data_IF_214722797326
#
_entry.id   IF_214722797326
#
_cell.length_a   1.000
_cell.length_b   1.000
_cell.length_c   1.000
_cell.angle_alpha   90.00
_cell.angle_beta   90.00
_cell.angle_gamma   90.00
#
_symmetry.space_group_name_H-M   'P 1'
#
loop_
_entity.id
_entity.type
_entity.pdbx_description
1 polymer ?
#
# COMPACT_ATOMS: atom_id res chain seq x y z
N UNK A 1 10.19 -6.14 -9.26
CA UNK A 1 8.51 -5.53 -9.60
C UNK A 1 8.33 -4.72 -8.56
N UNK A 2 7.76 -4.01 -9.74
CA UNK A 2 7.47 -2.88 -8.56
C UNK A 2 5.73 -2.66 -9.15
N UNK A 3 4.98 -2.36 -8.09
CA UNK A 3 3.19 -1.92 -8.00
C UNK A 3 2.78 -1.14 -7.47
N UNK A 4 2.18 0.01 -8.03
CA UNK A 4 1.00 0.93 -7.29
C UNK A 4 0.21 0.75 -6.82
N UNK A 5 -0.41 1.26 -6.06
CA UNK A 5 -1.19 1.47 -5.29
C UNK A 5 -1.38 3.24 -4.95
N UNK A 6 -2.82 3.12 -6.01
CA UNK A 6 -3.64 4.47 -5.66
C UNK A 6 -4.16 4.54 -4.86
N UNK A 7 -4.61 5.42 -4.11
CA UNK A 7 -5.27 5.93 -2.94
C UNK A 7 -5.98 7.39 -2.71
N UNK A 8 -6.07 7.04 -4.62
CA UNK A 8 -6.47 8.89 -5.13
C UNK A 8 -8.28 9.75 -4.50
N UNK A 9 -9.08 8.96 -4.23
CA UNK A 9 -10.31 9.56 -3.41
C UNK A 9 -10.33 9.25 -1.95
N UNK A 10 -9.52 8.03 -1.40
CA UNK A 10 -9.50 7.06 -0.01
C UNK A 10 -8.76 8.53 0.96
N UNK A 11 -9.77 8.91 1.69
CA UNK A 11 -9.49 9.19 3.39
C UNK A 11 -9.56 8.32 4.00
N UNK A 12 -8.51 8.65 4.91
CA UNK A 12 -8.72 7.79 6.50
C UNK A 12 -10.20 7.85 7.14
N UNK A 13 -10.49 6.21 7.56
CA UNK A 13 -9.72 5.27 7.58
C UNK A 13 -9.94 4.63 6.35
N UNK A 14 -10.62 4.77 5.74
CA UNK A 14 -10.55 3.45 4.20
C UNK A 14 -9.46 2.86 3.20
N UNK A 15 -9.08 4.55 3.18
CA UNK A 15 -7.42 4.44 2.28
C UNK A 15 -6.30 3.14 3.95
N UNK A 16 -6.31 3.53 4.44
CA UNK A 16 -5.83 2.21 5.43
C UNK A 16 -6.07 1.05 5.48
N UNK A 17 -7.43 1.00 5.23
CA UNK A 17 -8.23 -0.28 4.97
C UNK A 17 -7.84 -1.32 3.86
N UNK A 18 -7.68 -0.17 2.52
CA UNK A 18 -7.18 -0.83 1.00
C UNK A 18 -5.81 -1.59 1.39
N UNK A 19 -4.89 0.06 2.25
CA UNK A 19 -3.66 -0.60 2.13
C UNK A 19 -3.11 -1.86 2.91
N UNK A 20 -3.96 -2.24 3.53
CA UNK A 20 -4.15 -3.73 4.25
C UNK A 20 -4.01 -4.84 3.73
N UNK A 21 -5.17 -4.08 2.91
CA UNK A 21 -5.80 -5.61 1.90
C UNK A 21 -4.76 -5.56 0.95
N UNK A 22 -4.00 -4.59 0.32
CA UNK A 22 -3.23 -4.93 -0.51
C UNK A 22 -1.82 -5.68 -0.22
N UNK A 23 -1.20 -4.81 0.90
CA UNK A 23 0.04 -5.80 1.89
C UNK A 23 -0.02 -7.07 2.20
N UNK A 24 -1.62 -7.23 2.47
CA UNK A 24 -1.63 -8.84 2.72
C UNK A 24 -1.84 -9.59 1.53
N UNK A 25 -2.44 -9.35 0.36
CA UNK A 25 -2.51 -10.22 -0.64
C UNK A 25 -0.98 -9.88 -1.59
N UNK A 26 -0.20 -8.98 -1.27
CA UNK A 26 0.95 -8.72 -1.91
C UNK A 26 2.01 -10.33 -0.98
N UNK A 27 2.03 -10.21 0.72
CA UNK A 27 2.54 -11.04 1.08
C UNK A 27 1.90 -12.97 0.79
N UNK A 28 0.35 -12.89 0.64
CA UNK A 28 -0.07 -14.75 0.88
C UNK A 28 0.32 -14.88 -0.85
N UNK A 29 0.65 -13.87 -2.13
CA UNK A 29 0.71 -14.39 -3.48
C UNK A 29 2.26 -14.28 -3.36
N UNK A 30 2.74 -14.28 -1.82
CA UNK A 30 4.65 -14.19 -2.07
C UNK A 30 5.21 -13.59 -3.10
N UNK A 31 4.78 -12.11 -3.58
CA UNK A 31 5.09 -11.12 -4.08
C UNK A 31 6.78 -10.51 -3.51
N UNK A 32 7.21 -10.26 -3.93
CA UNK A 32 8.85 -9.44 -3.42
C UNK A 32 9.16 -8.35 -4.47
N UNK A 33 9.34 -7.54 -4.04
CA UNK A 33 10.08 -6.29 -4.36
C UNK A 33 9.01 -4.86 -4.04
N UNK A 34 8.97 -3.77 -4.89
CA UNK A 34 8.54 -2.74 -4.30
C UNK A 34 6.98 -2.69 -4.38
N UNK A 35 6.15 -1.66 -3.63
CA UNK A 35 4.77 -1.35 -3.76
C UNK A 35 5.08 0.10 -3.67
N UNK A 36 4.85 0.99 -4.38
CA UNK A 36 4.40 2.36 -4.17
C UNK A 36 3.10 2.75 -4.08
N UNK A 37 2.58 3.30 -2.95
CA UNK A 37 1.62 3.91 -2.46
C UNK A 37 1.07 5.41 -2.94
N UNK A 38 0.47 5.56 -3.13
CA UNK A 38 -0.21 7.20 -3.75
C UNK A 38 -1.52 8.13 -2.99
N UNK A 39 -1.19 8.66 -2.15
CA UNK A 39 -2.36 8.93 -1.01
C UNK A 39 -2.25 10.47 -0.92
N UNK A 40 -3.39 11.22 -0.76
CA UNK A 40 -3.21 12.46 -0.13
C UNK A 40 -3.51 12.54 1.41
N UNK A 41 -3.40 11.51 1.93
CA UNK A 41 -3.26 11.00 3.60
C UNK A 41 -1.74 11.24 4.07
N UNK A 42 -1.41 12.56 4.94
CA UNK A 42 0.04 12.22 4.95
C UNK A 42 0.26 11.64 6.35
N UNK A 43 -0.90 11.12 6.97
CA UNK A 43 -0.86 10.51 8.32
C UNK A 43 -0.49 8.94 7.69
N UNK A 44 -0.59 8.75 6.63
CA UNK A 44 -0.41 7.43 5.87
C UNK A 44 0.49 6.67 6.21
N UNK A 45 1.75 7.34 6.61
CA UNK A 45 3.18 6.31 6.54
C UNK A 45 3.24 6.41 8.01
N UNK A 46 2.72 6.43 8.80
CA UNK A 46 2.57 6.66 9.79
C UNK A 46 1.85 5.45 10.88
N UNK A 47 0.58 5.44 9.96
CA UNK A 47 -0.47 4.65 10.18
C UNK A 47 0.10 2.84 9.35
N UNK A 48 0.80 3.28 8.03
CA UNK A 48 1.27 1.81 7.60
C UNK A 48 2.57 1.17 8.73
N UNK A 49 3.68 2.23 8.73
CA UNK A 49 4.84 1.74 9.68
C UNK A 49 4.33 1.14 11.53
N UNK A 50 3.22 1.84 12.02
CA UNK A 50 2.57 1.32 13.18
C UNK A 50 2.16 -0.27 12.71
N UNK A 51 1.04 -0.48 11.46
CA UNK A 51 0.62 -1.66 11.28
C UNK A 51 2.01 -3.06 10.44
N UNK A 52 3.03 -2.31 10.08
CA UNK A 52 3.99 -3.23 9.73
C UNK A 52 4.29 -3.87 10.86
N UNK A 53 4.72 -2.64 11.86
CA UNK A 53 5.31 -2.73 13.45
C UNK A 53 4.66 -3.83 14.60
N UNK A 54 3.50 -4.19 14.50
CA UNK A 54 2.16 -4.80 15.53
C UNK A 54 2.69 -5.67 14.80
N UNK A 55 2.29 -6.01 13.68
CA UNK A 55 2.87 -7.49 13.03
C UNK A 55 3.73 -8.29 12.79
N UNK A 56 4.62 -7.54 13.29
CA UNK A 56 5.99 -7.76 12.73
C UNK A 56 6.35 -8.45 11.30
N UNK A 57 5.90 -7.62 10.09
CA UNK A 57 5.84 -7.70 8.99
C UNK A 57 6.99 -7.78 8.13
N UNK A 58 7.98 -8.74 7.01
CA UNK A 58 8.97 -8.49 6.59
C UNK A 58 8.86 -7.67 5.66
N UNK A 59 8.25 -6.15 6.27
CA UNK A 59 8.45 -4.75 4.94
C UNK A 59 9.17 -4.05 5.68
N UNK A 60 9.45 -3.11 4.78
CA UNK A 60 10.17 -1.74 5.40
C UNK A 60 9.24 -1.21 4.35
N UNK A 61 9.58 0.65 4.70
CA UNK A 61 9.33 1.69 4.22
C UNK A 61 10.87 1.99 3.61
N UNK A 62 10.83 2.49 2.14
CA UNK A 62 12.21 2.29 1.91
C UNK A 62 12.55 3.82 1.53
N UNK A 63 11.15 4.71 0.88
CA UNK A 63 11.47 5.91 0.96
C UNK A 63 9.80 6.60 0.72
N UNK A 64 10.20 7.73 1.50
CA UNK A 64 8.86 8.79 1.53
C UNK A 64 8.95 10.28 0.80
N UNK A 65 8.13 10.46 0.04
CA UNK A 65 8.38 12.07 -0.66
C UNK A 65 7.24 12.50 -1.85
N UNK A 66 7.02 13.61 -1.78
CA UNK A 66 5.75 14.48 -1.82
C UNK A 66 6.25 14.68 -3.30
N UNK A 67 4.76 14.41 -4.46
CA UNK A 67 4.91 15.02 -5.81
C UNK A 67 3.43 16.01 -5.96
N UNK A 68 3.68 16.80 -6.92
CA UNK A 68 2.87 18.05 -6.64
C UNK A 68 1.63 17.44 -7.44
N UNK A 69 0.38 17.39 -6.74
CA UNK A 69 -0.86 17.54 -7.24
C UNK A 69 -1.24 18.11 -8.39
N UNK A 70 -1.02 18.17 -9.77
CA UNK A 70 -1.01 18.31 -10.69
C UNK A 70 -2.64 18.61 -11.16
N UNK A 71 -3.32 19.92 -12.29
CA UNK A 71 -4.90 19.15 -12.81
C UNK A 71 -4.62 18.42 -13.85
N UNK A 72 -3.60 17.88 -14.66
CA UNK A 72 -3.53 16.71 -15.55
C UNK A 72 -3.71 15.53 -14.45
N UNK A 73 -3.08 15.75 -13.66
CA UNK A 73 -3.26 13.93 -12.48
C UNK A 73 -4.71 13.78 -11.86
N UNK A 74 -4.99 15.16 -11.67
CA UNK A 74 -6.68 15.25 -10.90
C UNK A 74 -7.84 14.75 -12.28
N UNK A 75 -7.31 15.19 -13.73
CA UNK A 75 -8.12 15.18 -14.47
C UNK A 75 -8.29 13.40 -14.76
N UNK A 76 -7.24 12.71 -14.71
CA UNK A 76 -6.61 11.53 -14.67
C UNK A 76 -7.59 10.36 -13.66
N UNK A 77 -7.34 11.00 -12.61
CA UNK A 77 -8.10 10.52 -11.37
C UNK A 77 -9.34 10.33 -11.63
N UNK A 78 -10.22 11.68 -11.98
CA UNK A 78 -11.40 11.57 -12.44
C UNK A 78 -12.19 11.00 -13.39
N UNK A 79 -10.79 10.35 -14.62
CA UNK A 79 -11.18 9.68 -15.48
C UNK A 79 -11.28 8.52 -15.06
N UNK A 80 -10.04 7.64 -14.43
CA UNK A 80 -10.34 6.95 -14.25
C UNK A 80 -11.09 5.70 -13.17
N UNK A 81 -11.85 6.28 -12.16
CA UNK A 81 -12.94 6.01 -11.12
C UNK A 81 -14.17 6.95 -10.71
N UNK A 82 -15.14 6.99 -9.54
CA UNK A 82 -15.94 8.09 -9.30
C UNK A 82 -15.47 9.11 -8.59
N UNK A 83 -14.14 9.57 -8.65
CA UNK A 83 -13.52 11.31 -7.51
C UNK A 83 -14.25 12.18 -8.63
N UNK A 84 -14.27 13.15 -7.89
CA UNK A 84 -14.79 14.44 -8.58
C UNK A 84 -13.88 15.67 -7.90
N UNK A 85 -13.84 16.54 -8.92
CA UNK A 85 -12.47 17.26 -9.09
C UNK A 85 -12.48 18.51 -7.62
N UNK A 86 -14.33 17.97 -6.92
CA UNK A 86 -14.19 18.40 -5.30
C UNK A 86 -13.11 18.18 -4.15
N UNK A 87 -12.78 17.04 -4.19
CA UNK A 87 -12.64 15.77 -3.28
C UNK A 87 -10.84 16.37 -3.50
N UNK A 88 -10.54 16.94 -4.01
CA UNK A 88 -9.29 17.73 -4.22
C UNK A 88 -8.86 19.36 -3.85
N UNK A 89 -9.89 20.21 -3.58
CA UNK A 89 -9.95 21.36 -3.09
C UNK A 89 -8.86 21.26 -2.03
N UNK A 90 -7.77 22.10 -2.05
CA UNK A 90 -7.26 22.86 -0.56
C UNK A 90 -5.52 21.74 -0.68
N UNK A 91 -5.73 20.70 -1.59
CA UNK A 91 -4.44 19.70 -1.63
C UNK A 91 -3.48 20.10 -2.93
N UNK A 92 -2.02 20.42 -2.43
CA UNK A 92 -1.09 20.71 -3.10
C UNK A 92 -0.46 19.61 -3.75
N UNK A 93 -0.22 18.25 -2.74
CA UNK A 93 0.69 17.13 -3.13
C UNK A 93 0.18 15.87 -2.99
N UNK A 94 1.15 15.44 -3.86
CA UNK A 94 0.43 13.15 -3.56
C UNK A 94 1.62 12.92 -2.34
N UNK A 95 1.52 12.13 -1.70
CA UNK A 95 2.26 11.41 -1.02
C UNK A 95 2.57 10.57 -1.47
N UNK A 96 4.00 10.09 -1.27
CA UNK A 96 4.61 8.70 -2.11
C UNK A 96 5.16 8.01 -0.77
N UNK A 97 4.70 6.60 -0.49
CA UNK A 97 5.19 6.21 0.39
C UNK A 97 5.39 4.22 -0.04
N UNK A 98 6.90 4.27 -0.46
CA UNK A 98 7.39 2.85 -1.34
C UNK A 98 7.78 2.12 -0.22
N UNK A 99 7.37 0.98 -0.49
CA UNK A 99 7.45 -0.30 0.92
C UNK A 99 8.37 -1.33 0.00
N UNK A 100 9.26 -2.09 0.54
CA UNK A 100 9.81 -3.07 0.56
C UNK A 100 9.68 -4.24 0.70
N UNK A 101 9.12 -5.08 -0.07
CA UNK A 101 8.71 -6.50 0.85
C UNK A 101 9.43 -7.53 0.61
N UNK A 102 10.14 -7.65 1.43
CA UNK A 102 11.49 -8.58 0.99
C UNK A 102 10.76 -10.24 1.42
N UNK A 103 11.34 -11.59 0.84
CA UNK A 103 10.87 -12.51 1.37
C UNK A 103 11.22 -13.24 2.57
N UNK A 104 10.54 -13.11 3.24
CA UNK A 104 10.76 -13.98 4.90
C UNK A 104 11.09 -15.41 4.84
N UNK A 105 11.80 -15.71 4.80
CA UNK A 105 12.14 -17.33 4.87
C UNK A 105 11.39 -18.04 6.14
N UNK A 106 10.49 -16.95 7.27
CA UNK A 106 9.97 -17.42 8.05
C UNK A 106 8.27 -18.00 7.77
N UNK A 107 7.76 -16.94 6.80
CA UNK A 107 6.54 -17.39 6.30
C UNK A 107 6.30 -18.59 5.46
N UNK A 108 7.58 -19.36 5.16
CA UNK A 108 7.51 -20.19 3.76
C UNK A 108 7.36 -21.50 4.63
N UNK A 109 8.05 -21.30 6.18
CA UNK A 109 7.97 -22.85 6.99
C UNK A 109 6.79 -22.91 7.29
N UNK A 110 5.63 -22.42 7.92
CA UNK A 110 4.15 -22.70 7.94
C UNK A 110 3.25 -23.04 7.05
N UNK A 111 3.41 -22.77 5.25
CA UNK A 111 3.00 -23.14 4.57
C UNK A 111 3.68 -24.84 4.16
N UNK A 112 4.87 -25.27 4.71
CA UNK A 112 5.21 -26.29 4.66
C UNK A 112 4.42 -27.50 5.43
N UNK A 113 4.26 -26.70 6.50
CA UNK A 113 3.59 -27.71 7.85
C UNK A 113 2.13 -28.16 7.70
N UNK A 114 1.48 -27.14 6.71
CA UNK A 114 0.16 -27.25 6.61
C UNK A 114 -0.33 -28.16 5.51
N UNK A 115 0.87 -28.31 4.82
CA UNK A 115 0.48 -29.40 3.64
C UNK A 115 0.94 -30.63 3.96
N UNK A 116 1.58 -31.12 5.08
CA UNK A 116 2.18 -32.53 5.60
C UNK A 116 0.96 -32.85 6.73
N UNK A 117 0.01 -32.24 7.46
CA UNK A 117 -1.18 -32.74 8.10
C UNK A 117 -2.86 -33.78 7.40
N UNK A 118 -2.69 -33.39 6.33
CA UNK A 118 -3.35 -34.09 5.28
C UNK A 118 -3.06 -34.83 4.36
N UNK A 119 -1.90 -35.87 4.28
CA UNK A 119 -1.49 -36.53 3.72
C UNK A 119 -0.74 -37.85 4.94
N UNK A 120 -2.31 -38.48 5.19
CA UNK A 120 -2.28 -39.71 5.41
C UNK A 120 -3.58 -40.45 5.34
#
# INVERSE_FOLDING_TARGET
>A
MMQTLSLKEHRCPYAMSITRRAIELAMSSGFTGLIEIETIEHAMENHIQQFINSYELPIKINECYNVPLTKDKIDQWCEEDDAITEDFIGLDKIYVIQLDIKTNSIFQKNKAETQNEYSD
#
